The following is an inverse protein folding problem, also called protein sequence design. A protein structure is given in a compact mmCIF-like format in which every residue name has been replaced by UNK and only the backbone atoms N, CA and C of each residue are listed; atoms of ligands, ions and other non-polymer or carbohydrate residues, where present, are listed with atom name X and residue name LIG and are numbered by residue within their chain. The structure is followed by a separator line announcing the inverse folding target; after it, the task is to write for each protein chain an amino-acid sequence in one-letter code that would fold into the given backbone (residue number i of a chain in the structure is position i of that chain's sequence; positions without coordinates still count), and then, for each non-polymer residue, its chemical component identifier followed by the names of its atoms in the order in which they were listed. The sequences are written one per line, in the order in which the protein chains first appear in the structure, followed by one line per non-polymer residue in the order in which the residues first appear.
data_IF_208716447902
#
_entry.id   IF_208716447902
#
_cell.length_a   1.000
_cell.length_b   1.000
_cell.length_c   1.000
_cell.angle_alpha   90.00
_cell.angle_beta   90.00
_cell.angle_gamma   90.00
#
_symmetry.space_group_name_H-M   'P 1'
#
loop_
_entity.id
_entity.type
_entity.pdbx_description
1 polymer ?
#
# COMPACT_ATOMS: atom_id res chain seq x y z
N UNK A 1 -11.00 32.28 0.43
CA UNK A 1 -11.72 30.93 -0.04
C UNK A 1 -10.71 30.79 -1.32
N UNK A 2 -10.32 29.57 -1.10
CA UNK A 2 -9.15 28.40 -2.03
C UNK A 2 -10.56 28.42 -3.25
N UNK A 3 -10.26 28.62 -4.61
CA UNK A 3 -11.21 28.38 -5.64
C UNK A 3 -10.88 26.53 -5.79
N UNK A 4 -11.87 26.06 -5.79
CA UNK A 4 -11.94 24.65 -6.59
C UNK A 4 -10.83 24.37 -7.68
N UNK A 5 -11.16 24.99 -8.51
CA UNK A 5 -10.35 24.76 -10.07
C UNK A 5 -8.90 24.90 -9.51
N UNK A 6 -8.78 25.76 -9.09
CA UNK A 6 -6.83 26.29 -8.58
C UNK A 6 -6.52 24.86 -7.87
N UNK A 7 -7.63 24.43 -6.66
CA UNK A 7 -6.89 23.02 -5.96
C UNK A 7 -6.60 21.64 -7.21
N UNK A 8 -7.31 21.88 -7.66
CA UNK A 8 -7.91 20.66 -8.21
C UNK A 8 -6.79 20.60 -9.65
N UNK A 9 -6.53 22.29 -10.27
CA UNK A 9 -5.19 22.52 -11.33
C UNK A 9 -4.07 22.25 -10.35
N UNK A 10 -3.80 22.83 -9.55
CA UNK A 10 -2.44 21.73 -8.50
C UNK A 10 -2.22 20.58 -7.75
N UNK A 11 -3.36 19.76 -8.02
CA UNK A 11 -3.19 18.19 -7.34
C UNK A 11 -2.98 17.74 -8.88
N UNK A 12 -3.41 18.58 -10.35
CA UNK A 12 -2.81 17.69 -11.46
C UNK A 12 -1.79 18.04 -11.95
N UNK A 13 -1.37 19.42 -11.62
CA UNK A 13 0.15 19.77 -12.13
C UNK A 13 1.48 18.67 -10.66
N UNK A 14 1.19 19.06 -9.50
CA UNK A 14 1.66 18.01 -8.37
C UNK A 14 1.82 16.29 -8.99
N UNK A 15 0.78 15.76 -9.65
CA UNK A 15 0.79 14.44 -9.80
C UNK A 15 1.79 14.26 -11.10
N UNK A 16 1.43 14.98 -12.09
CA UNK A 16 2.47 15.40 -13.53
C UNK A 16 4.01 14.93 -12.84
N UNK A 17 3.89 15.98 -12.29
CA UNK A 17 5.17 16.44 -12.21
C UNK A 17 5.95 15.08 -11.32
N UNK A 18 5.65 14.35 -9.98
CA UNK A 18 6.12 12.83 -9.47
C UNK A 18 5.69 11.74 -10.14
N UNK A 19 4.79 11.93 -11.99
CA UNK A 19 4.87 11.07 -12.92
C UNK A 19 6.31 11.29 -13.08
N UNK A 20 6.51 11.99 -13.49
CA UNK A 20 7.78 12.84 -14.66
C UNK A 20 8.66 12.50 -13.90
N UNK A 21 8.96 12.57 -12.51
CA UNK A 21 10.38 12.36 -12.01
C UNK A 21 10.46 11.46 -11.28
N UNK A 22 9.64 10.33 -11.01
CA UNK A 22 9.11 8.65 -11.10
C UNK A 22 10.22 7.86 -12.10
N UNK A 23 9.08 8.38 -13.75
CA UNK A 23 9.67 7.77 -14.87
C UNK A 23 10.79 8.47 -14.95
N UNK A 24 11.92 9.53 -15.03
CA UNK A 24 12.94 9.78 -14.94
C UNK A 24 13.75 9.22 -14.20
N UNK A 25 14.11 9.00 -12.91
CA UNK A 25 14.71 8.56 -11.78
C UNK A 25 14.33 7.20 -11.75
N UNK A 26 13.43 6.41 -12.27
CA UNK A 26 13.47 5.18 -12.22
C UNK A 26 14.75 4.26 -13.21
N UNK A 27 14.93 5.08 -14.44
CA UNK A 27 15.97 4.73 -15.23
C UNK A 27 16.94 4.73 -14.51
N UNK A 28 17.66 5.61 -13.54
CA UNK A 28 18.32 6.30 -12.98
C UNK A 28 18.82 4.77 -11.37
N UNK A 29 18.21 3.85 -11.18
CA UNK A 29 18.25 3.17 -10.26
C UNK A 29 18.27 3.88 -8.86
N UNK A 30 17.85 5.11 -9.22
CA UNK A 30 17.68 5.43 -7.52
C UNK A 30 16.45 5.49 -6.78
N UNK A 31 16.50 4.24 -5.84
CA UNK A 31 15.77 3.50 -5.02
C UNK A 31 14.88 4.50 -3.92
N UNK A 32 15.90 5.40 -3.34
CA UNK A 32 15.39 6.36 -2.58
C UNK A 32 14.40 7.35 -3.02
N UNK A 33 14.07 7.23 -4.26
CA UNK A 33 13.12 8.18 -4.83
C UNK A 33 11.77 7.38 -4.89
N UNK A 34 11.64 5.83 -5.07
CA UNK A 34 10.37 5.46 -4.99
C UNK A 34 10.35 5.41 -2.85
N UNK A 35 11.11 5.28 -2.42
CA UNK A 35 10.60 5.32 -1.00
C UNK A 35 10.01 6.75 -0.86
N UNK A 36 10.52 7.90 -1.33
CA UNK A 36 9.40 9.36 -1.03
C UNK A 36 8.38 9.23 -1.68
N UNK A 37 8.18 8.72 -2.90
CA UNK A 37 7.04 8.98 -3.90
C UNK A 37 6.22 7.84 -2.89
N UNK A 38 6.80 6.60 -2.16
CA UNK A 38 5.56 5.84 -1.38
C UNK A 38 4.99 7.09 -0.20
N UNK A 39 6.20 7.52 0.39
CA UNK A 39 5.40 8.24 1.53
C UNK A 39 4.81 9.18 0.75
N UNK A 40 5.30 10.31 -0.18
CA UNK A 40 4.35 11.06 -0.40
C UNK A 40 2.64 10.45 -0.52
N UNK A 41 2.50 9.22 -1.31
CA UNK A 41 1.27 8.48 -1.68
C UNK A 41 0.42 8.10 0.00
N UNK A 42 1.28 7.64 0.82
CA UNK A 42 0.50 7.47 2.01
C UNK A 42 -0.31 8.85 2.88
N UNK A 43 0.99 9.44 2.56
CA UNK A 43 0.59 10.89 3.40
C UNK A 43 -0.83 11.50 3.09
N UNK A 44 -0.97 11.27 1.02
CA UNK A 44 -2.27 11.82 0.26
C UNK A 44 -3.57 10.82 0.26
N UNK A 45 -2.94 9.78 0.38
CA UNK A 45 -4.10 9.13 0.51
C UNK A 45 -5.10 9.01 1.94
N UNK A 46 -4.36 8.95 2.78
CA UNK A 46 -4.53 9.85 4.70
C UNK A 46 -5.21 10.76 4.09
N UNK A 47 -4.98 12.08 3.60
CA UNK A 47 -5.50 13.35 3.86
C UNK A 47 -6.80 12.86 2.68
N UNK A 48 -7.12 12.17 1.58
CA UNK A 48 -8.50 12.20 0.65
C UNK A 48 -9.39 10.89 1.17
N UNK A 49 -8.85 10.27 1.98
CA UNK A 49 -9.75 8.70 2.46
C UNK A 49 -9.85 8.50 4.17
N UNK A 50 -8.69 9.43 4.86
CA UNK A 50 -8.73 8.80 6.48
C UNK A 50 -8.17 7.22 6.59
N UNK A 51 -7.35 6.59 5.86
CA UNK A 51 -7.27 5.23 5.66
C UNK A 51 -6.27 5.08 7.16
N UNK A 52 -5.61 6.13 7.66
CA UNK A 52 -4.75 5.55 8.89
C UNK A 52 -3.42 4.71 8.16
N UNK A 53 -2.76 4.87 7.25
CA UNK A 53 -1.68 4.20 6.06
C UNK A 53 -0.65 4.45 6.94
N UNK A 54 0.52 3.30 7.02
CA UNK A 54 1.82 3.45 7.62
C UNK A 54 2.73 3.31 6.63
N UNK A 55 3.86 3.96 5.79
CA UNK A 55 4.75 3.23 5.04
C UNK A 55 5.57 2.19 5.85
N UNK A 56 5.44 0.55 4.96
CA UNK A 56 5.34 -0.19 5.39
C UNK A 56 7.31 -0.55 5.43
N UNK A 57 7.55 0.10 4.50
CA UNK A 57 9.13 0.42 4.30
C UNK A 57 10.24 0.93 5.61
N UNK A 58 9.08 2.20 6.06
CA UNK A 58 9.91 2.35 7.32
C UNK A 58 9.95 1.20 8.94
N UNK A 59 8.89 0.17 8.86
CA UNK A 59 8.49 -0.48 9.90
C UNK A 59 9.71 -1.85 9.52
N UNK A 60 9.66 -2.01 8.66
CA UNK A 60 10.24 -3.47 8.27
C UNK A 60 11.06 -3.30 6.76
N UNK A 61 12.87 -3.08 6.64
CA UNK A 61 13.20 -3.45 5.22
C UNK A 61 13.21 -3.69 4.28
N UNK A 62 12.98 -3.53 3.05
CA UNK A 62 12.34 -4.57 1.57
C UNK A 62 11.07 -5.31 2.07
N UNK A 63 10.09 -4.39 2.44
CA UNK A 63 8.57 -5.51 2.84
C UNK A 63 7.91 -5.57 1.12
N UNK A 64 8.05 -7.11 1.06
CA UNK A 64 7.68 -7.61 -0.71
C UNK A 64 6.03 -7.53 -0.55
N UNK A 65 5.64 -6.90 -1.48
CA UNK A 65 4.40 -7.79 -1.80
C UNK A 65 2.94 -5.87 -1.26
N UNK A 66 3.73 -5.19 -0.40
CA UNK A 66 3.03 -4.02 -0.41
C UNK A 66 3.96 -2.89 0.16
N UNK A 67 3.56 -1.46 0.13
CA UNK A 67 4.09 -0.56 0.59
C UNK A 67 3.35 0.34 1.46
N UNK A 68 2.43 0.63 1.86
CA UNK A 68 1.46 1.11 2.54
C UNK A 68 0.39 -0.26 3.46
N UNK A 69 0.13 -0.25 4.47
CA UNK A 69 -0.52 -0.59 5.45
C UNK A 69 -1.12 0.39 6.31
N UNK A 70 -2.70 0.00 6.55
CA UNK A 70 -2.88 0.49 7.66
C UNK A 70 -4.13 -1.22 8.08
N UNK A 71 -3.36 -0.97 10.19
CA UNK A 71 -3.94 -2.62 10.37
C UNK A 71 -5.12 -1.74 11.21
N UNK A 72 -5.48 -0.50 11.75
CA UNK A 72 -6.90 -0.66 12.16
C UNK A 72 -7.53 -1.06 11.34
N UNK A 73 -7.44 -0.37 9.88
CA UNK A 73 -8.95 -0.51 8.49
C UNK A 73 -8.40 -1.97 8.02
N UNK A 74 -7.38 -3.19 8.04
CA UNK A 74 -7.52 -4.16 7.15
C UNK A 74 -6.99 -3.35 5.96
N UNK A 75 -6.25 -2.97 5.59
CA UNK A 75 -5.93 -2.47 4.33
C UNK A 75 -4.35 -2.24 4.32
N UNK A 76 -4.21 -3.20 2.41
CA UNK A 76 -2.73 -2.90 1.96
C UNK A 76 -2.78 -2.49 1.02
N UNK A 77 -1.98 -1.61 0.46
CA UNK A 77 -1.28 -0.71 -0.94
C UNK A 77 -0.13 -0.98 -1.48
N UNK A 78 -0.44 -1.67 -2.54
CA UNK A 78 0.98 -1.77 -3.28
C UNK A 78 0.89 -0.32 -4.13
N UNK A 79 1.86 0.62 -4.22
CA UNK A 79 2.07 1.78 -4.82
C UNK A 79 3.01 1.42 -6.22
N UNK A 80 2.96 1.76 -7.22
CA UNK A 80 3.32 1.22 -8.62
C UNK A 80 3.26 2.32 -9.85
N UNK A 81 4.40 1.87 -10.38
CA UNK A 81 4.00 2.89 -11.68
C UNK A 81 4.26 1.70 -13.39
N UNK A 82 4.37 0.38 -12.99
CA UNK A 82 3.99 -0.85 -13.42
C UNK A 82 2.59 -1.29 -13.31
N UNK A 83 1.98 -0.69 -15.37
CA UNK A 83 0.60 -0.90 -15.52
C UNK A 83 0.34 -1.76 -16.57
N UNK A 84 0.16 -3.12 -15.91
CA UNK A 84 0.38 -4.70 -16.07
C UNK A 84 -0.07 -5.70 -14.82
N UNK A 85 -1.15 -6.46 -16.23
CA UNK A 85 -1.85 -7.69 -15.26
C UNK A 85 -0.94 -8.62 -14.16
N UNK A 86 0.53 -8.55 -15.20
CA UNK A 86 1.41 -9.24 -14.24
C UNK A 86 2.01 -8.79 -12.66
N UNK A 87 2.24 -7.96 -13.26
CA UNK A 87 2.41 -7.09 -11.64
C UNK A 87 1.15 -7.40 -10.32
N UNK A 88 -0.16 -7.30 -10.80
CA UNK A 88 -0.94 -8.05 -10.07
C UNK A 88 -0.70 -9.66 -9.53
N UNK A 89 -0.67 -10.13 -10.43
CA UNK A 89 -0.58 -11.72 -10.38
C UNK A 89 0.97 -11.87 -9.20
N UNK A 90 1.83 -11.23 -9.37
CA UNK A 90 3.20 -11.34 -9.24
C UNK A 90 3.09 -10.81 -7.85
N UNK A 91 2.56 -9.31 -7.18
CA UNK A 91 2.08 -9.00 -6.01
C UNK A 91 1.20 -9.98 -5.67
N UNK A 92 -0.07 -10.24 -5.53
CA UNK A 92 -1.00 -11.79 -5.09
C UNK A 92 0.07 -12.59 -4.44
N UNK A 93 0.30 -13.45 -5.45
CA UNK A 93 1.38 -14.39 -5.30
C UNK A 93 2.32 -14.54 -3.85
N UNK A 94 3.09 -13.06 -3.66
CA UNK A 94 4.00 -12.99 -2.82
C UNK A 94 2.91 -12.77 -1.87
N UNK A 95 1.90 -11.81 -1.63
CA UNK A 95 1.00 -11.79 -0.51
C UNK A 95 0.74 -13.09 0.00
N UNK A 96 0.23 -14.02 -0.80
CA UNK A 96 -0.27 -15.16 -0.69
C UNK A 96 0.86 -16.30 0.15
N UNK A 97 1.91 -16.18 -0.17
CA UNK A 97 3.19 -16.56 -0.08
C UNK A 97 3.09 -16.33 1.53
N UNK A 98 2.92 -14.99 2.45
CA UNK A 98 3.42 -14.34 3.24
C UNK A 98 1.99 -14.97 4.38
N UNK A 99 0.75 -14.92 3.71
CA UNK A 99 0.00 -15.46 4.73
C UNK A 99 -0.21 -16.93 5.25
N UNK A 100 0.43 -17.83 3.77
CA UNK A 100 0.81 -19.43 4.36
C UNK A 100 1.91 -19.32 5.50
N UNK A 101 3.02 -18.76 5.11
CA UNK A 101 4.38 -18.99 5.94
C UNK A 101 3.81 -18.45 7.47
N UNK A 102 2.82 -17.18 7.74
CA UNK A 102 2.76 -17.04 9.20
C UNK A 102 1.65 -18.08 9.87
N UNK A 103 0.43 -18.70 8.66
CA UNK A 103 -0.52 -20.16 9.34
C UNK A 103 0.27 -20.77 9.29
N UNK A 104 1.65 -21.32 9.26
CA UNK A 104 2.61 -22.42 9.36
C UNK A 104 3.54 -21.92 10.60
N UNK A 105 4.08 -20.75 10.88
CA UNK A 105 4.30 -20.65 12.16
C UNK A 105 3.39 -20.51 12.92
N UNK A 106 1.80 -20.10 12.90
CA UNK A 106 1.43 -19.98 14.19
C UNK A 106 0.87 -21.22 14.43
N UNK A 107 0.81 -22.18 13.28
CA UNK A 107 0.15 -24.13 13.82
C UNK A 107 1.40 -24.41 15.05
N UNK A 108 3.10 -24.38 13.80
CA UNK A 108 4.01 -24.81 14.53
C UNK A 108 3.80 -24.33 16.09
N UNK A 109 3.79 -22.80 16.51
CA UNK A 109 3.81 -22.61 17.71
C UNK A 109 2.68 -23.37 18.44
N UNK A 110 1.45 -23.52 17.99
CA UNK A 110 0.96 -24.14 18.99
C UNK A 110 0.91 -25.41 19.32
N UNK A 111 1.58 -26.36 17.99
CA UNK A 111 2.16 -27.86 18.16
C UNK A 111 3.05 -28.09 19.48
N UNK A 112 4.21 -26.94 19.49
CA UNK A 112 4.89 -26.59 20.77
C UNK A 112 4.67 -26.77 21.92
N UNK A 113 3.26 -25.99 22.26
CA UNK A 113 2.19 -25.23 23.21
C UNK A 113 1.26 -26.57 23.55
N UNK A 114 1.31 -27.48 22.87
CA UNK A 114 0.52 -28.83 23.20
C UNK A 114 1.38 -29.77 23.52
N UNK A 115 2.44 -30.05 22.96
CA UNK A 115 3.46 -31.41 23.27
C UNK A 115 3.71 -30.29 24.68
N UNK A 116 4.46 -29.67 24.76
CA UNK A 116 5.02 -29.06 26.25
C UNK A 116 3.64 -29.38 27.71
N UNK A 117 2.47 -29.31 26.74
CA UNK A 117 1.33 -29.25 27.57
C UNK A 117 0.93 -31.13 28.32
N UNK A 118 1.45 -31.96 27.59
CA UNK A 118 1.36 -33.11 27.41
C UNK A 118 2.41 -33.89 27.74
N UNK A 119 3.61 -33.77 27.68
CA UNK A 119 5.23 -34.24 28.00
C UNK A 119 6.01 -33.37 27.87
N UNK A 120 5.97 -32.25 29.16
CA UNK A 120 7.38 -31.75 29.58
C UNK A 120 8.79 -31.97 29.43
N UNK A 121 9.23 -33.09 29.49
CA UNK A 121 10.35 -34.26 29.00
C UNK A 121 10.72 -33.97 27.38
N UNK A 122 9.71 -33.48 26.68
CA UNK A 122 9.94 -33.18 25.50
C UNK A 122 10.37 -31.84 24.92
N UNK A 123 9.99 -30.91 25.78
CA UNK A 123 10.51 -29.46 25.42
C UNK A 123 12.23 -29.30 25.73
N UNK A 124 12.86 -30.09 24.97
CA UNK A 124 14.15 -29.45 25.18
C UNK A 124 14.68 -28.56 24.48
N UNK A 125 16.14 -28.14 24.69
CA UNK A 125 16.63 -26.78 24.47
C UNK A 125 16.46 -26.29 22.97
N UNK A 126 16.41 -27.11 21.88
CA UNK A 126 16.70 -27.41 20.88
C UNK A 126 15.37 -26.92 20.36
N UNK A 127 14.00 -27.38 21.37
CA UNK A 127 12.58 -27.09 20.89
C UNK A 127 12.36 -25.57 21.62
N UNK A 128 13.13 -25.11 23.01
CA UNK A 128 13.29 -23.67 23.29
C UNK A 128 13.34 -22.65 22.05
N UNK A 129 14.52 -22.83 21.61
CA UNK A 129 15.26 -21.99 20.48
C UNK A 129 14.88 -22.21 18.77
N UNK A 130 13.65 -23.15 18.99
CA UNK A 130 12.48 -23.06 17.82
C UNK A 130 11.53 -22.22 18.10
N UNK A 131 11.07 -22.31 19.04
CA UNK A 131 9.92 -21.66 19.71
C UNK A 131 10.51 -20.34 19.70
N UNK A 132 11.59 -19.69 20.52
CA UNK A 132 11.84 -18.28 20.17
C UNK A 132 12.20 -17.77 18.72
N UNK A 133 12.57 -18.32 17.88
CA UNK A 133 13.08 -18.34 16.23
C UNK A 133 11.25 -17.93 15.80
N UNK A 134 10.56 -19.10 15.88
CA UNK A 134 9.03 -18.63 15.54
C UNK A 134 8.16 -17.25 15.83
N UNK A 135 8.59 -17.46 17.14
CA UNK A 135 8.22 -15.82 18.01
C UNK A 135 9.09 -14.70 17.07
N UNK A 136 9.81 -15.02 16.99
CA UNK A 136 10.49 -13.87 16.25
C UNK A 136 9.99 -13.04 15.09
N UNK A 137 9.70 -14.26 14.19
CA UNK A 137 9.45 -14.30 13.13
C UNK A 137 7.47 -13.48 13.07
N UNK A 138 7.28 -13.98 13.90
CA UNK A 138 5.53 -13.51 14.07
C UNK A 138 5.39 -12.27 14.47
N UNK A 139 6.35 -11.67 15.35
CA UNK A 139 6.52 -10.39 16.15
C UNK A 139 6.92 -9.40 14.68
N UNK A 140 7.62 -9.93 13.78
CA UNK A 140 8.38 -9.20 12.21
C UNK A 140 7.72 -9.44 11.92
N UNK A 141 6.42 -10.27 11.40
CA UNK A 141 5.73 -9.98 10.12
C UNK A 141 4.05 -9.76 10.71
N UNK A 142 3.29 -9.10 9.50
CA UNK A 142 1.56 -9.12 10.06
C UNK A 142 0.65 -10.11 9.26
N UNK A 143 -0.04 -10.21 10.12
CA UNK A 143 -0.50 -11.38 9.55
C UNK A 143 -2.20 -10.56 9.00
N UNK A 144 -1.82 -10.77 7.35
CA UNK A 144 -2.53 -10.42 6.15
C UNK A 144 -4.03 -11.08 6.00
N UNK A 145 -4.24 -11.76 6.92
CA UNK A 145 -5.74 -12.32 6.80
C UNK A 145 -7.02 -11.03 7.18
N UNK A 146 -8.22 -10.89 6.44
CA UNK A 146 -8.59 -10.42 6.11
C UNK A 146 -8.21 -8.87 5.61
N UNK A 147 -7.14 -8.56 5.14
CA UNK A 147 -6.80 -7.45 4.63
C UNK A 147 -7.44 -7.47 3.24
N UNK A 148 -8.03 -5.94 3.24
CA UNK A 148 -7.66 -5.74 1.64
C UNK A 148 -6.91 -4.77 0.64
N UNK A 149 -6.08 -5.58 -0.57
CA UNK A 149 -5.52 -5.27 -0.92
C UNK A 149 -6.40 -4.27 -1.87
N UNK A 150 -5.13 -2.86 -2.09
CA UNK A 150 -5.20 -2.26 -3.22
C UNK A 150 -3.98 -2.09 -3.78
N UNK A 151 -3.82 -1.80 -5.50
CA UNK A 151 -3.04 -0.68 -6.36
C UNK A 151 -3.53 0.76 -6.62
N UNK A 152 -2.10 0.87 -6.08
CA UNK A 152 -1.89 2.63 -6.40
C UNK A 152 -1.41 2.71 -7.69
N UNK A 153 -1.59 3.29 -9.25
CA UNK A 153 -0.77 2.95 -10.05
C UNK A 153 -0.68 4.67 -10.51
N UNK A 154 0.76 4.89 -10.46
CA UNK A 154 1.08 5.91 -10.31
C UNK A 154 1.18 6.39 -11.77
N UNK A 155 -0.01 6.65 -12.41
CA UNK A 155 -0.17 7.17 -14.08
C UNK A 155 -2.02 7.47 -13.91
N UNK A 156 -1.78 8.22 -14.93
CA UNK A 156 -2.84 8.61 -15.31
C UNK A 156 -3.47 7.65 -16.28
N UNK A 157 -5.01 7.49 -16.35
CA UNK A 157 -5.83 6.33 -17.11
C UNK A 157 -4.91 5.13 -16.85
N UNK A 158 -4.80 4.31 -16.47
CA UNK A 158 -3.69 3.18 -16.21
C UNK A 158 -4.89 2.17 -16.77
N UNK A 159 -4.29 1.25 -17.52
CA UNK A 159 -4.59 0.07 -18.53
C UNK A 159 -5.13 -0.97 -17.69
N UNK A 160 -4.28 -1.04 -16.07
CA UNK A 160 -4.12 -2.72 -15.38
C UNK A 160 -6.04 -3.16 -15.37
N UNK A 161 -6.05 -1.77 -14.88
CA UNK A 161 -7.92 -2.44 -14.46
C UNK A 161 -8.94 -2.80 -15.58
N UNK A 162 -8.56 -2.62 -16.77
CA UNK A 162 -9.33 -2.99 -17.91
C UNK A 162 -8.67 -3.98 -18.47
N UNK A 163 -7.44 -4.48 -18.60
CA UNK A 163 -6.43 -5.49 -19.25
C UNK A 163 -6.67 -6.59 -18.14
N UNK A 164 -6.81 -6.78 -16.49
CA UNK A 164 -7.26 -7.54 -15.68
C UNK A 164 -8.36 -8.10 -16.03
N UNK A 165 -8.44 -9.41 -15.73
CA UNK A 165 -9.52 -10.19 -16.68
C UNK A 165 -10.13 -10.80 -15.53
N UNK A 166 -9.24 -10.69 -14.03
CA UNK A 166 -9.98 -11.71 -12.82
C UNK A 166 -9.69 -13.24 -13.40
N UNK A 167 -10.49 -14.32 -12.37
CA UNK A 167 -10.08 -15.61 -12.57
C UNK A 167 -9.20 -16.53 -13.46
N UNK A 168 -10.00 -15.64 -14.73
CA UNK A 168 -10.17 -16.41 -15.93
C UNK A 168 -8.55 -16.13 -16.88
N UNK A 169 -8.19 -15.76 -16.29
CA UNK A 169 -6.41 -15.62 -16.89
C UNK A 169 -5.57 -16.79 -16.48
N UNK A 170 -5.38 -17.39 -17.41
CA UNK A 170 -4.33 -18.45 -16.92
C UNK A 170 -2.81 -18.34 -15.83
N UNK A 171 -3.32 -19.08 -14.96
CA UNK A 171 -1.86 -18.23 -13.53
C UNK A 171 -2.68 -17.48 -12.57
N UNK A 172 -3.97 -17.66 -12.72
CA UNK A 172 -4.10 -16.79 -11.74
C UNK A 172 -4.45 -17.35 -10.25
N UNK A 173 -4.04 -16.58 -9.04
CA UNK A 173 -4.32 -17.16 -8.00
C UNK A 173 -5.43 -16.16 -6.91
N UNK A 174 -6.18 -16.88 -7.06
CA UNK A 174 -6.95 -16.73 -6.11
C UNK A 174 -6.63 -16.46 -4.45
N UNK A 175 -6.66 -15.44 -3.61
CA UNK A 175 -6.65 -15.76 -2.38
C UNK A 175 -7.72 -15.36 -1.30
N UNK A 176 -8.17 -16.91 -0.93
CA UNK A 176 -9.17 -16.59 -0.28
C UNK A 176 -8.80 -15.64 1.32
N UNK A 177 -7.84 -15.70 1.76
CA UNK A 177 -7.30 -14.85 2.72
C UNK A 177 -7.22 -13.31 2.69
N UNK A 178 -7.33 -12.70 1.66
CA UNK A 178 -6.79 -11.46 0.79
C UNK A 178 -8.02 -10.81 0.01
N UNK A 179 -8.91 -9.71 0.29
CA UNK A 179 -9.81 -9.17 -0.31
C UNK A 179 -9.30 -8.46 -1.52
N UNK A 180 -9.19 -9.01 -2.77
CA UNK A 180 -9.28 -8.21 -3.66
C UNK A 180 -9.97 -8.60 -4.97
N UNK A 181 -10.46 -7.38 -5.52
CA UNK A 181 -11.82 -6.78 -6.82
C UNK A 181 -10.72 -6.01 -7.22
N UNK A 182 -11.08 -5.88 -8.74
CA UNK A 182 -10.63 -4.82 -9.86
C UNK A 182 -11.22 -3.70 -9.32
N UNK A 183 -11.71 -3.06 -8.78
CA UNK A 183 -12.37 -1.58 -8.30
C UNK A 183 -10.82 -1.45 -6.96
N UNK A 184 -10.31 -2.30 -6.59
CA UNK A 184 -9.54 -1.71 -5.45
C UNK A 184 -8.20 -1.32 -6.17
N UNK A 185 -8.05 -1.59 -7.92
CA UNK A 185 -7.09 -0.61 -8.49
C UNK A 185 -7.35 0.69 -9.00
N UNK A 186 -6.76 1.37 -8.57
CA UNK A 186 -6.61 3.38 -8.35
C UNK A 186 -5.30 3.57 -9.65
N UNK A 187 -5.71 4.81 -9.36
CA UNK A 187 -4.82 6.01 -10.46
C UNK A 187 -5.13 7.14 -9.94
N UNK A 188 -4.44 7.78 -11.01
CA UNK A 188 -4.47 8.99 -10.96
C UNK A 188 -5.77 9.87 -11.37
N UNK A 189 -6.62 9.27 -12.34
CA UNK A 189 -8.14 9.58 -12.39
C UNK A 189 -9.01 9.24 -11.17
N UNK A 190 -8.79 8.57 -10.65
CA UNK A 190 -9.34 8.03 -9.74
C UNK A 190 -9.28 9.13 -8.44
N UNK A 191 -8.21 9.23 -8.50
CA UNK A 191 -7.33 10.23 -7.02
C UNK A 191 -8.36 12.02 -7.60
N UNK A 192 -8.40 12.17 -8.76
CA UNK A 192 -8.58 13.51 -9.32
C UNK A 192 -9.75 13.44 -9.27
N UNK A 193 -10.80 12.65 -9.43
CA UNK A 193 -12.15 12.29 -9.09
C UNK A 193 -13.04 12.68 -7.82
N UNK A 194 -11.26 11.69 -7.19
CA UNK A 194 -12.21 12.30 -5.35
C UNK A 194 -12.25 13.44 -5.24
N UNK A 195 -11.16 14.32 -5.63
CA UNK A 195 -10.59 15.82 -5.07
C UNK A 195 -11.41 16.96 -5.70
N UNK A 196 -12.58 15.95 -6.85
CA UNK A 196 -13.53 17.00 -8.01
C UNK A 196 -14.64 16.79 -6.91
N UNK A 197 -14.96 15.61 -6.36
CA UNK A 197 -16.25 15.16 -5.63
C UNK A 197 -16.29 15.80 -4.36
N UNK A 198 -15.50 16.74 -3.72
CA UNK A 198 -15.46 17.15 -2.83
C UNK A 198 -16.35 18.52 -2.83
N UNK A 199 -17.65 19.05 -2.16
CA UNK A 199 -18.04 19.77 -2.39
C UNK A 199 -17.66 21.36 -1.88
N UNK A 200 -17.95 22.57 -2.11
CA UNK A 200 -17.53 23.55 -2.15
C UNK A 200 -18.13 24.49 -1.00
N UNK A 201 -19.62 23.53 -0.68
CA UNK A 201 -20.55 24.36 0.11
C UNK A 201 -20.33 23.39 1.70
N UNK A 202 -19.31 23.40 2.40
CA UNK A 202 -18.69 22.85 3.57
C UNK A 202 -19.88 23.90 4.75
N UNK A 203 -21.03 23.07 5.31
CA UNK A 203 -21.45 22.82 6.50
C UNK A 203 -20.79 21.95 7.30
N UNK A 204 -20.19 21.23 6.94
CA UNK A 204 -19.17 20.18 7.95
C UNK A 204 -17.78 19.86 8.02
N UNK A 205 -16.71 20.44 7.37
CA UNK A 205 -15.62 20.73 7.24
C UNK A 205 -14.76 20.25 5.90
N UNK A 206 -15.53 20.23 4.78
CA UNK A 206 -15.03 20.42 3.60
C UNK A 206 -14.21 21.26 3.20
N UNK A 207 -14.15 22.65 2.59
CA UNK A 207 -13.23 23.62 3.05
C UNK A 207 -11.78 23.30 3.61
N UNK A 208 -11.84 22.71 5.18
CA UNK A 208 -10.58 22.24 5.57
C UNK A 208 -9.94 21.07 4.37
N UNK A 209 -10.57 20.34 4.12
CA UNK A 209 -9.70 19.01 3.34
C UNK A 209 -9.13 19.94 1.90
N UNK A 210 -9.91 20.84 0.99
CA UNK A 210 -9.86 21.11 -0.07
C UNK A 210 -8.38 22.19 0.30
N UNK A 211 -8.61 23.04 1.39
CA UNK A 211 -7.02 23.76 1.82
C UNK A 211 -5.92 22.90 2.36
N UNK A 212 -6.45 21.69 3.21
CA UNK A 212 -5.34 21.03 3.47
C UNK A 212 -4.59 20.15 1.80
N UNK A 213 -5.21 19.59 1.82
CA UNK A 213 -5.00 19.04 0.25
C UNK A 213 -3.74 19.91 -0.72
N UNK A 214 -4.49 21.76 -0.98
CA UNK A 214 -4.13 22.69 -1.17
C UNK A 214 -2.22 23.09 -0.95
N UNK A 215 -2.41 22.64 0.47
CA UNK A 215 -1.43 23.32 1.52
C UNK A 215 -0.36 21.61 1.56
N UNK A 216 -0.71 20.65 1.46
CA UNK A 216 0.02 19.48 0.97
C UNK A 216 0.87 19.32 -0.56
N UNK A 217 0.06 19.97 -1.75
CA UNK A 217 0.66 20.01 -2.86
C UNK A 217 1.81 21.29 -2.68
N UNK A 218 1.17 22.72 -2.12
CA UNK A 218 2.51 23.54 -2.42
C UNK A 218 3.49 22.43 -1.75
N UNK A 219 3.34 21.67 -0.40
CA UNK A 219 4.84 21.50 0.34
C UNK A 219 5.38 20.76 -0.14
N UNK A 220 4.83 19.89 -1.41
CA UNK A 220 5.36 18.64 -1.50
C UNK A 220 5.99 18.59 -3.09
N UNK A 221 5.33 19.84 -4.16
CA UNK A 221 6.17 20.34 -5.54
C UNK A 221 7.40 20.76 -5.22
N UNK A 222 7.54 22.00 -4.26
CA UNK A 222 8.14 22.26 -3.50
C UNK A 222 9.46 21.19 -3.73
N UNK A 223 9.46 20.55 -2.71
CA UNK A 223 10.70 19.47 -2.28
C UNK A 223 10.87 18.74 -3.34
N UNK A 224 10.48 18.36 -4.67
CA UNK A 224 10.65 18.03 -6.23
C UNK A 224 11.18 18.63 -6.82
N UNK A 225 11.97 20.06 -6.38
CA UNK A 225 12.67 21.03 -6.89
C UNK A 225 12.51 21.07 -8.45
N UNK A 226 11.21 21.06 -9.12
CA UNK A 226 10.70 21.97 -10.13
C UNK A 226 10.28 23.58 -10.24
N UNK A 227 10.14 23.80 -8.78
CA UNK A 227 9.33 24.98 -9.19
C UNK A 227 10.65 25.94 -7.84
N UNK A 228 11.94 26.30 -8.40
CA UNK A 228 12.94 27.37 -7.88
C UNK A 228 13.05 27.97 -9.07
N UNK A 229 12.03 29.32 -9.02
CA UNK A 229 12.46 30.63 -10.28
C UNK A 229 11.79 29.95 -11.55
#
# INVERSE_FOLDING_TARGET
MIRRENVIKRFIMGMSVLTAYIYYTGNLNMHDINISAEQFMCDLLNILYNMDLKNANNVTYNNSGYDLISENKKIIIQVTVTDTPEKIIRTLNTIKHKVFEYSEWTEKLREIRVQKKLDPSTYTSKVQDDEKKIRSKLAENVNLNDYTLYFMVMKQDATMQRKYKGENNQGYVCIDEVNFDKKNIWDFSTLINKVNSISEISSNGEDDLLTEINHFMDKNINVFGMLSE
#
